data_IF_189443986056
#
_entry.id   IF_189443986056
#
_cell.length_a   1.000
_cell.length_b   1.000
_cell.length_c   1.000
_cell.angle_alpha   90.00
_cell.angle_beta   90.00
_cell.angle_gamma   90.00
#
_symmetry.space_group_name_H-M   'P 1'
#
loop_
_entity.id
_entity.type
_entity.pdbx_description
1 polymer ?
#
# COMPACT_ATOMS: atom_id res chain seq x y z
N UNK A 1 21.34 -13.79 42.85
CA UNK A 1 21.98 -14.07 41.73
C UNK A 1 21.05 -14.56 40.37
N UNK A 2 20.36 -15.43 40.21
CA UNK A 2 19.24 -15.82 39.31
C UNK A 2 19.04 -14.42 38.44
N UNK A 3 18.58 -13.85 39.46
CA UNK A 3 17.56 -12.37 38.36
C UNK A 3 18.36 -11.62 38.11
N UNK A 4 19.84 -11.18 38.42
CA UNK A 4 21.14 -10.26 37.50
C UNK A 4 21.88 -11.23 36.25
N UNK A 5 21.58 -12.62 36.33
CA UNK A 5 21.76 -13.35 35.22
C UNK A 5 20.50 -13.38 34.36
N UNK A 6 19.68 -13.16 34.67
CA UNK A 6 18.35 -13.08 33.86
C UNK A 6 18.61 -11.59 33.33
N UNK A 7 18.71 -10.57 34.10
CA UNK A 7 19.05 -9.01 33.54
C UNK A 7 19.92 -9.08 32.53
N UNK A 8 21.23 -9.72 32.70
CA UNK A 8 22.46 -9.25 31.94
C UNK A 8 22.17 -10.20 30.64
N UNK A 9 21.02 -11.33 30.64
CA UNK A 9 21.06 -12.35 29.47
C UNK A 9 19.95 -11.56 28.49
N UNK A 10 19.00 -10.55 29.10
CA UNK A 10 17.60 -9.63 28.38
C UNK A 10 18.64 -8.60 27.87
N UNK A 11 19.69 -7.53 28.52
CA UNK A 11 20.39 -7.22 28.30
C UNK A 11 21.60 -7.31 27.01
N UNK A 12 22.26 -8.41 26.85
CA UNK A 12 22.98 -8.51 26.00
C UNK A 12 21.78 -9.26 24.94
N UNK A 13 20.94 -9.79 25.21
CA UNK A 13 19.85 -9.84 23.96
C UNK A 13 19.79 -8.92 23.13
N UNK A 14 19.09 -7.77 24.13
CA UNK A 14 18.80 -6.62 23.42
C UNK A 14 19.99 -5.81 22.29
N UNK A 15 21.49 -6.26 23.09
CA UNK A 15 22.40 -5.67 22.26
C UNK A 15 22.65 -6.30 20.81
N UNK A 16 22.35 -7.53 20.57
CA UNK A 16 22.60 -8.46 19.55
C UNK A 16 21.49 -8.23 18.36
N UNK A 17 20.44 -7.46 19.40
CA UNK A 17 18.71 -7.97 18.13
C UNK A 17 19.00 -6.62 17.78
N UNK A 18 19.32 -5.04 18.22
CA UNK A 18 19.65 -3.97 17.70
C UNK A 18 20.66 -3.85 16.37
N UNK A 19 21.72 -5.01 16.53
CA UNK A 19 22.82 -4.98 15.31
C UNK A 19 22.10 -5.73 14.27
N UNK A 20 20.77 -5.99 13.86
CA UNK A 20 20.19 -6.63 13.09
C UNK A 20 19.28 -5.88 12.35
N UNK A 21 18.94 -4.70 13.31
CA UNK A 21 17.38 -4.01 12.34
C UNK A 21 18.19 -2.62 11.71
N UNK A 22 17.88 -2.29 11.23
CA UNK A 22 17.48 -0.91 11.05
C UNK A 22 16.53 0.13 10.58
N UNK A 23 16.66 1.05 11.10
CA UNK A 23 15.31 1.73 11.59
C UNK A 23 15.87 3.12 10.82
N UNK A 24 14.49 3.94 9.61
CA UNK A 24 14.29 5.04 8.91
C UNK A 24 12.94 5.22 8.23
N UNK A 25 13.28 6.27 7.56
CA UNK A 25 11.83 6.97 7.16
C UNK A 25 12.05 7.11 5.48
N UNK A 26 10.56 6.69 5.06
CA UNK A 26 10.95 6.41 3.54
C UNK A 26 9.28 7.33 3.19
N UNK A 27 9.54 8.44 2.21
CA UNK A 27 8.54 8.53 1.30
C UNK A 27 8.57 9.05 0.02
N UNK A 28 7.81 9.70 -1.04
CA UNK A 28 7.94 9.68 -2.41
C UNK A 28 6.14 9.61 -3.18
N UNK A 29 6.13 10.48 -4.45
CA UNK A 29 5.08 9.96 -5.26
C UNK A 29 4.62 8.66 -5.45
N UNK A 30 3.30 8.11 -5.44
CA UNK A 30 2.87 7.23 -6.30
C UNK A 30 2.06 7.82 -7.58
N UNK A 31 1.60 6.57 -8.19
CA UNK A 31 0.55 6.98 -9.13
C UNK A 31 -0.59 5.85 -8.96
N UNK A 32 -1.59 6.11 -8.82
CA UNK A 32 -2.75 5.28 -8.31
C UNK A 32 -4.09 4.97 -9.12
N UNK A 33 -4.60 4.03 -9.31
CA UNK A 33 -5.92 3.43 -10.48
C UNK A 33 -6.64 2.97 -9.47
N UNK A 34 -7.86 2.73 -9.61
CA UNK A 34 -8.72 1.88 -9.26
C UNK A 34 -9.73 1.29 -10.59
N UNK A 35 -9.54 -0.29 -10.69
CA UNK A 35 -9.53 -1.13 -11.83
C UNK A 35 -11.05 -1.46 -11.41
N UNK A 36 -12.27 -0.61 -12.26
CA UNK A 36 -13.42 -1.18 -12.03
C UNK A 36 -13.67 -2.53 -13.16
N UNK A 37 -14.17 -3.51 -12.56
CA UNK A 37 -14.47 -5.04 -12.91
C UNK A 37 -16.22 -5.09 -12.69
N UNK A 38 -16.60 -5.12 -13.78
CA UNK A 38 -18.11 -5.74 -13.81
C UNK A 38 -18.72 -7.10 -14.24
N UNK A 39 -19.23 -8.29 -13.42
CA UNK A 39 -18.98 -9.51 -13.58
C UNK A 39 -20.18 -9.80 -14.84
N UNK A 40 -19.67 -10.55 -16.09
CA UNK A 40 -20.36 -10.48 -17.12
C UNK A 40 -20.65 -9.61 -18.32
N UNK A 41 -18.95 -8.44 -18.25
CA UNK A 41 -19.18 -7.67 -18.99
C UNK A 41 -17.27 -7.62 -19.47
N UNK A 42 -17.32 -7.84 -20.38
CA UNK A 42 -15.43 -8.11 -21.17
C UNK A 42 -14.47 -6.33 -20.45
N UNK A 43 -15.71 -5.24 -20.86
CA UNK A 43 -15.45 -3.78 -20.37
C UNK A 43 -15.14 -3.75 -19.31
N UNK A 44 -13.42 -3.47 -18.93
CA UNK A 44 -13.26 -2.80 -17.86
C UNK A 44 -13.63 -1.17 -17.98
N UNK A 45 -14.00 -0.25 -16.76
CA UNK A 45 -14.42 0.94 -17.44
C UNK A 45 -13.01 1.36 -16.40
N UNK A 46 -11.72 1.96 -17.07
CA UNK A 46 -10.78 2.18 -16.98
C UNK A 46 -11.02 3.74 -16.35
N UNK A 47 -10.91 3.99 -14.91
CA UNK A 47 -10.76 5.33 -14.37
C UNK A 47 -9.45 5.73 -14.77
N UNK A 48 -9.15 7.23 -15.00
CA UNK A 48 -7.69 7.83 -15.39
C UNK A 48 -6.75 7.71 -13.94
N UNK A 49 -5.71 7.53 -14.21
CA UNK A 49 -4.34 7.29 -12.72
C UNK A 49 -4.96 9.11 -12.37
N UNK A 50 -4.45 8.96 -10.84
CA UNK A 50 -4.20 9.77 -9.74
C UNK A 50 -3.06 10.19 -9.50
N UNK A 51 -2.04 10.92 -9.52
CA UNK A 51 -0.68 10.91 -8.60
C UNK A 51 -0.81 11.25 -7.05
N UNK A 52 -0.77 10.42 -6.54
CA UNK A 52 -0.57 10.59 -4.98
C UNK A 52 0.56 10.70 -4.51
N UNK A 53 0.70 10.91 -3.04
CA UNK A 53 2.24 10.31 -2.13
C UNK A 53 1.86 9.18 -0.91
N UNK A 54 3.34 8.62 -1.19
CA UNK A 54 3.03 8.25 0.74
C UNK A 54 4.49 8.21 1.22
N UNK A 55 4.72 8.54 2.54
CA UNK A 55 5.12 8.74 3.44
C UNK A 55 5.06 7.78 4.60
N UNK A 56 6.22 7.48 5.16
CA UNK A 56 6.49 6.60 6.40
C UNK A 56 7.78 5.69 7.11
N UNK A 57 7.19 5.00 8.46
CA UNK A 57 8.81 4.31 8.89
C UNK A 57 8.84 3.25 8.12
N UNK A 58 10.45 3.05 7.98
CA UNK A 58 10.41 1.34 7.19
C UNK A 58 11.29 0.92 8.22
N UNK A 59 11.63 -0.48 8.50
CA UNK A 59 12.51 -1.22 9.23
C UNK A 59 12.92 -2.06 7.95
N UNK A 60 14.56 -2.69 8.14
CA UNK A 60 15.18 -3.90 7.55
C UNK A 60 15.68 -5.05 8.43
N UNK A 61 15.27 -5.81 9.08
CA UNK A 61 15.37 -6.88 9.87
C UNK A 61 16.12 -7.86 9.13
N UNK A 62 17.83 -8.15 9.28
CA UNK A 62 18.02 -8.89 8.81
C UNK A 62 17.91 -10.64 9.66
N UNK A 63 17.54 -11.37 8.22
CA UNK A 63 17.02 -12.81 8.84
C UNK A 63 18.19 -13.60 8.15
N UNK A 64 19.01 -14.00 7.61
CA UNK A 64 19.85 -14.31 6.54
C UNK A 64 21.22 -13.10 6.17
N UNK A 65 22.03 -13.62 5.81
CA UNK A 65 23.43 -12.48 5.20
C UNK A 65 22.86 -12.12 3.42
N UNK A 66 21.74 -12.80 3.20
CA UNK A 66 21.62 -12.12 1.74
C UNK A 66 19.69 -11.86 2.18
N UNK A 67 18.92 -12.46 3.07
CA UNK A 67 17.53 -12.48 3.04
C UNK A 67 17.20 -11.67 4.01
N UNK A 68 15.93 -10.31 4.38
CA UNK A 68 15.82 -9.88 5.19
C UNK A 68 14.21 -9.42 5.10
N UNK A 69 13.35 -9.03 6.12
CA UNK A 69 12.45 -8.84 6.33
C UNK A 69 12.43 -7.43 6.33
N UNK A 70 11.67 -6.28 5.89
CA UNK A 70 11.51 -5.14 5.38
C UNK A 70 10.20 -4.66 5.75
N UNK A 71 9.68 -4.63 6.50
CA UNK A 71 8.41 -3.81 7.21
C UNK A 71 8.26 -2.38 7.31
N UNK A 72 7.36 -1.64 6.53
CA UNK A 72 7.06 -0.35 6.59
C UNK A 72 5.85 -0.40 6.96
N UNK A 73 5.59 1.13 7.83
CA UNK A 73 4.57 1.86 8.14
C UNK A 73 4.09 3.14 7.30
N UNK A 74 3.48 3.09 6.70
CA UNK A 74 3.01 4.53 6.00
C UNK A 74 1.62 5.07 5.59
N UNK A 75 1.81 5.93 5.43
CA UNK A 75 0.85 6.74 5.05
C UNK A 75 0.57 6.89 3.31
N UNK A 76 -0.33 6.36 2.77
CA UNK A 76 -0.75 6.14 1.17
C UNK A 76 -1.96 7.15 0.54
N UNK A 77 -1.98 8.07 0.34
CA UNK A 77 -2.84 8.64 -0.75
C UNK A 77 -2.86 8.20 -1.99
N UNK A 78 -3.92 7.51 -1.82
CA UNK A 78 -4.71 6.91 -3.70
C UNK A 78 -5.55 7.41 -4.37
N UNK A 79 -6.14 7.36 -5.17
CA UNK A 79 -7.23 7.58 -6.03
C UNK A 79 -7.93 7.34 -7.58
N UNK A 80 -8.58 7.42 -7.80
CA UNK A 80 -9.03 7.33 -9.27
C UNK A 80 -9.97 8.58 -9.40
N UNK A 81 -9.87 9.48 -10.93
CA UNK A 81 -10.60 10.62 -11.34
C UNK A 81 -11.06 9.97 -12.64
N UNK A 82 -12.29 10.07 -12.63
CA UNK A 82 -13.01 9.87 -14.20
C UNK A 82 -13.72 11.17 -14.63
N UNK A 83 -13.73 11.50 -16.18
CA UNK A 83 -14.44 12.73 -16.60
C UNK A 83 -15.32 12.40 -17.75
N UNK A 84 -16.77 12.51 -18.23
CA UNK A 84 -17.42 12.30 -19.04
C UNK A 84 -18.75 13.15 -19.00
N UNK A 85 -19.11 13.83 -19.98
CA UNK A 85 -20.64 14.36 -20.18
C UNK A 85 -20.85 15.69 -19.18
N UNK A 86 -19.97 16.60 -18.45
CA UNK A 86 -19.86 17.29 -18.09
C UNK A 86 -19.74 16.92 -16.06
N UNK A 87 -19.80 15.61 -16.39
CA UNK A 87 -19.87 14.74 -14.58
C UNK A 87 -17.94 15.03 -14.27
N UNK A 88 -17.57 15.30 -12.98
CA UNK A 88 -16.79 14.88 -12.80
C UNK A 88 -16.68 13.86 -11.21
N UNK A 89 -16.27 12.87 -11.34
CA UNK A 89 -16.19 11.74 -10.09
C UNK A 89 -14.52 11.90 -9.49
N UNK A 90 -14.24 12.15 -8.77
CA UNK A 90 -13.26 11.78 -8.07
C UNK A 90 -12.68 11.21 -6.55
N UNK A 91 -12.52 9.74 -6.62
CA UNK A 91 -12.34 9.50 -5.27
C UNK A 91 -10.63 9.69 -5.07
N UNK A 92 -9.90 9.76 -3.53
CA UNK A 92 -8.94 10.12 -2.66
C UNK A 92 -8.80 9.17 -1.41
N UNK A 93 -8.75 8.24 -1.39
CA UNK A 93 -8.71 7.56 -0.28
C UNK A 93 -7.10 6.91 0.43
N UNK A 94 -6.93 7.81 1.36
CA UNK A 94 -5.94 7.81 2.17
C UNK A 94 -6.00 6.17 3.44
N UNK A 95 -4.80 5.46 3.19
CA UNK A 95 -4.65 4.52 3.52
C UNK A 95 -3.27 4.65 4.64
N UNK A 96 -3.41 3.85 6.10
CA UNK A 96 -2.48 3.51 6.52
C UNK A 96 -1.93 1.99 6.20
N UNK A 97 -1.20 2.28 6.07
CA UNK A 97 -0.61 0.21 4.99
C UNK A 97 0.94 0.16 5.72
N UNK A 98 0.40 -1.33 5.82
CA UNK A 98 1.66 -1.81 6.92
C UNK A 98 2.17 -3.15 5.58
N UNK A 99 3.17 -2.56 4.39
CA UNK A 99 3.72 -3.88 3.27
C UNK A 99 4.35 -4.55 4.48
N UNK A 100 4.97 -5.96 4.15
CA UNK A 100 5.81 -6.94 5.29
C UNK A 100 6.39 -7.69 4.01
N UNK A 101 7.57 -6.98 3.54
CA UNK A 101 8.24 -7.56 2.23
C UNK A 101 9.30 -8.40 2.49
N UNK A 102 9.32 -9.41 1.67
CA UNK A 102 11.00 -10.60 2.51
C UNK A 102 11.53 -9.54 1.01
N UNK A 103 12.62 -9.42 1.30
CA UNK A 103 13.92 -8.71 0.39
C UNK A 103 15.13 -9.38 0.07
N UNK A 104 15.29 -9.92 -0.78
CA UNK A 104 16.93 -10.55 -0.94
C UNK A 104 17.57 -9.29 -1.86
N UNK A 105 18.77 -9.05 -0.45
CA UNK A 105 19.60 -8.51 -1.13
C UNK A 105 21.18 -9.14 -1.90
N UNK A 106 21.47 -8.65 -2.91
CA UNK A 106 23.01 -8.25 -3.35
C UNK A 106 23.83 -7.77 -2.98
N UNK A 107 24.75 -7.13 -2.43
CA UNK A 107 25.61 -6.35 -1.92
C UNK A 107 26.69 -6.34 -2.71
N UNK A 108 26.93 -5.11 -2.99
CA UNK A 108 28.39 -4.53 -4.25
C UNK A 108 28.78 -3.67 -3.49
N UNK A 109 30.22 -3.31 -3.90
CA UNK A 109 31.28 -2.61 -2.88
C UNK A 109 31.05 -0.50 -2.86
N UNK A 110 29.23 -0.78 -3.59
CA UNK A 110 29.05 0.73 -3.29
C UNK A 110 27.84 0.84 -3.44
N UNK A 111 27.31 -0.08 -3.50
CA UNK A 111 25.54 0.34 -3.42
C UNK A 111 25.06 -1.37 -3.11
N UNK A 112 24.38 -1.41 -2.36
CA UNK A 112 23.66 -3.21 -2.18
C UNK A 112 22.07 -2.60 -3.03
N UNK A 113 21.62 -3.65 -3.86
CA UNK A 113 20.25 -4.05 -4.74
C UNK A 113 19.55 -4.79 -4.28
N UNK A 114 18.46 -4.82 -4.40
CA UNK A 114 17.18 -5.67 -2.96
C UNK A 114 15.86 -5.76 -4.00
N UNK A 115 15.37 -6.98 -3.98
CA UNK A 115 14.39 -7.10 -4.68
C UNK A 115 13.62 -8.07 -3.80
N UNK A 116 12.18 -7.83 -3.47
CA UNK A 116 11.10 -8.51 -2.73
C UNK A 116 9.58 -8.53 -3.08
N UNK A 117 9.12 -9.36 -2.17
CA UNK A 117 7.57 -9.42 -2.38
C UNK A 117 7.06 -9.67 -0.79
N UNK A 118 5.24 -9.10 -0.65
CA UNK A 118 5.15 -9.24 0.68
C UNK A 118 3.64 -8.88 0.66
N UNK A 119 2.76 -9.26 1.83
CA UNK A 119 1.08 -9.15 1.59
C UNK A 119 1.19 -7.58 2.05
N UNK A 120 0.47 -7.18 1.80
CA UNK A 120 -0.13 -5.96 2.60
C UNK A 120 -1.40 -5.64 2.94
N UNK A 121 -1.50 -4.95 4.07
CA UNK A 121 -2.32 -4.99 5.28
C UNK A 121 -2.61 -3.42 4.89
N UNK A 122 -4.07 -2.80 4.78
CA UNK A 122 -4.29 -1.11 4.35
C UNK A 122 -5.33 -0.91 5.46
N UNK A 123 -5.29 -0.13 6.22
CA UNK A 123 -6.71 0.47 6.86
C UNK A 123 -6.71 2.06 6.16
N UNK A 124 -7.69 1.86 5.54
CA UNK A 124 -8.29 3.42 5.83
C UNK A 124 -8.78 4.82 6.67
N UNK A 125 -8.03 5.28 6.52
CA UNK A 125 -8.10 6.26 8.09
C UNK A 125 -8.67 7.91 7.26
N UNK A 126 -9.03 8.43 5.96
CA UNK A 126 -9.04 9.42 5.22
C UNK A 126 -9.56 9.54 4.04
N UNK A 127 -10.62 10.17 3.44
CA UNK A 127 -10.67 10.41 2.26
C UNK A 127 -11.66 10.85 1.45
N UNK A 128 -12.16 11.28 0.51
CA UNK A 128 -13.36 11.61 -0.25
C UNK A 128 -13.71 11.33 -1.57
N UNK A 129 -14.53 11.20 -1.40
CA UNK A 129 -15.96 11.02 -2.70
C UNK A 129 -16.21 11.96 -3.26
N UNK A 130 -15.98 12.47 -4.14
CA UNK A 130 -16.18 14.03 -4.81
C UNK A 130 -17.37 13.59 -6.33
N UNK A 131 -18.28 14.06 -6.34
CA UNK A 131 -19.35 13.94 -7.18
C UNK A 131 -19.51 15.80 -7.33
N UNK A 132 -19.44 15.56 -8.84
CA UNK A 132 -19.09 17.65 -9.04
C UNK A 132 -18.71 18.84 -7.73
N UNK A 133 -20.17 19.23 -7.26
CA UNK A 133 -19.34 20.39 -6.14
C UNK A 133 -19.86 19.70 -5.34
N UNK A 134 -20.46 18.36 -4.93
CA UNK A 134 -20.94 17.07 -3.43
C UNK A 134 -19.38 17.13 -3.29
N UNK A 135 -19.37 16.62 -2.18
CA UNK A 135 -18.66 15.89 -1.35
C UNK A 135 -19.02 14.66 -0.23
N UNK A 136 -18.78 13.83 -0.36
CA UNK A 136 -18.80 12.57 1.03
C UNK A 136 -17.56 12.01 1.72
N UNK A 137 -17.50 11.66 2.67
CA UNK A 137 -16.56 10.94 3.43
C UNK A 137 -16.64 9.62 3.28
N UNK A 138 -15.26 8.57 2.67
CA UNK A 138 -15.47 7.75 1.85
C UNK A 138 -15.70 6.43 3.35
N UNK A 139 -15.06 6.90 4.37
CA UNK A 139 -14.82 6.11 5.27
C UNK A 139 -15.62 6.51 6.41
N UNK A 140 -17.09 7.24 6.30
CA UNK A 140 -17.89 8.14 7.18
C UNK A 140 -18.83 7.06 7.49
N UNK A 141 -20.31 7.01 8.49
CA UNK A 141 -20.98 6.45 8.65
C UNK A 141 -21.98 5.80 7.35
N UNK A 142 -21.63 6.62 6.03
CA UNK A 142 -22.75 6.39 4.85
C UNK A 142 -22.01 6.46 3.74
N UNK A 143 -19.97 6.17 4.36
CA UNK A 143 -19.09 5.69 3.48
C UNK A 143 -19.46 4.20 2.57
N UNK A 144 -19.20 4.24 1.40
CA UNK A 144 -19.36 3.23 0.96
C UNK A 144 -17.74 2.24 0.33
N UNK A 145 -16.49 3.21 1.00
CA UNK A 145 -15.24 2.21 0.93
C UNK A 145 -15.39 1.04 2.17
N UNK A 146 -14.71 0.15 1.78
CA UNK A 146 -14.25 -0.61 3.16
C UNK A 146 -12.84 0.06 3.54
N UNK A 147 -12.76 0.21 4.91
CA UNK A 147 -11.53 0.58 5.65
C UNK A 147 -10.88 -0.77 5.34
N UNK A 148 -11.23 -1.70 5.57
CA UNK A 148 -9.89 -3.10 5.23
C UNK A 148 -9.42 -3.35 4.28
N UNK A 149 -8.46 -3.37 3.82
CA UNK A 149 -7.59 -3.73 2.28
C UNK A 149 -7.02 -4.97 2.80
N UNK A 150 -6.47 -6.08 2.01
CA UNK A 150 -5.42 -6.80 1.66
C UNK A 150 -5.12 -6.84 0.13
N UNK A 151 -3.50 -6.87 0.10
CA UNK A 151 -3.01 -6.76 -1.01
C UNK A 151 -1.87 -7.61 -0.92
N UNK A 152 -0.83 -7.20 -1.81
CA UNK A 152 0.00 -8.10 -2.23
C UNK A 152 1.36 -6.31 -2.56
N UNK A 153 3.26 -6.51 -2.26
CA UNK A 153 3.49 -5.71 -2.82
C UNK A 153 4.77 -6.42 -3.32
N UNK A 154 5.40 -5.99 -4.50
CA UNK A 154 6.54 -5.77 -5.01
C UNK A 154 7.29 -4.90 -4.92
N UNK A 155 8.31 -5.05 -4.44
CA UNK A 155 9.51 -4.20 -4.32
C UNK A 155 10.70 -4.42 -5.01
N UNK A 156 11.69 -3.43 -5.66
CA UNK A 156 13.31 -3.41 -5.98
C UNK A 156 13.64 -2.30 -5.86
N UNK A 157 14.46 -2.05 -5.47
CA UNK A 157 15.44 -0.72 -4.63
C UNK A 157 16.85 -1.18 -4.50
N UNK A 158 17.32 0.64 -4.15
CA UNK A 158 18.93 -0.02 -4.07
C UNK A 158 18.91 0.68 -2.58
N UNK A 159 19.98 0.44 -1.93
CA UNK A 159 20.62 0.96 -0.44
C UNK A 159 22.27 1.65 -1.05
N UNK A 160 22.61 2.92 -0.40
CA UNK A 160 24.01 3.47 -0.76
C UNK A 160 24.60 3.29 0.69
N UNK A 161 25.51 3.59 0.78
CA UNK A 161 26.70 4.12 1.72
C UNK A 161 26.00 5.05 2.32
N UNK A 162 26.06 5.02 3.66
CA UNK A 162 25.56 6.09 4.57
C UNK A 162 23.90 6.34 4.88
N UNK A 163 23.19 5.22 4.33
CA UNK A 163 21.81 5.06 5.20
C UNK A 163 20.87 5.25 4.42
N UNK A 164 20.97 6.16 2.85
CA UNK A 164 20.01 6.20 1.96
C UNK A 164 20.07 4.97 1.13
N UNK A 165 18.55 5.05 0.70
CA UNK A 165 17.39 4.11 0.12
C UNK A 165 16.56 4.67 -1.15
N UNK A 166 16.39 4.04 -2.34
CA UNK A 166 15.97 4.38 -3.09
C UNK A 166 14.55 3.17 -3.53
N UNK A 167 13.62 3.02 -4.08
CA UNK A 167 12.47 2.00 -4.36
C UNK A 167 11.80 2.37 -5.27
N UNK A 168 11.89 0.85 -5.97
CA UNK A 168 9.95 1.25 -6.71
C UNK A 168 9.07 0.03 -6.09
N UNK A 169 8.24 0.59 -5.90
CA UNK A 169 7.13 -0.16 -4.93
C UNK A 169 5.58 -0.50 -6.38
N UNK A 170 5.37 -1.63 -6.55
CA UNK A 170 4.21 -2.34 -7.26
C UNK A 170 3.16 -2.78 -6.20
N UNK A 171 2.12 -1.80 -5.81
CA UNK A 171 0.98 -2.16 -4.82
C UNK A 171 -0.40 -2.72 -5.51
N UNK A 172 -1.10 -4.13 -5.07
CA UNK A 172 -2.30 -4.67 -5.92
C UNK A 172 -3.11 -4.92 -4.38
N UNK A 173 -3.93 -4.04 -4.42
CA UNK A 173 -5.27 -4.95 -3.46
C UNK A 173 -6.07 -6.22 -4.06
N UNK A 174 -5.88 -7.24 -3.80
CA UNK A 174 -7.30 -8.17 -3.54
C UNK A 174 -8.48 -8.44 -2.88
N UNK A 175 -8.45 -7.67 -1.87
CA UNK A 175 -9.80 -7.31 -1.41
C UNK A 175 -10.38 -6.31 -2.29
N UNK A 176 -11.32 -5.94 -2.06
CA UNK A 176 -12.31 -4.87 -2.82
C UNK A 176 -12.32 -3.40 -2.07
N UNK A 177 -12.04 -2.66 -3.06
CA UNK A 177 -12.06 -1.60 -2.58
C UNK A 177 -13.61 -0.71 -2.18
N UNK A 178 -14.38 -1.05 -3.07
CA UNK A 178 -15.92 -0.83 -2.62
C UNK A 178 -16.51 -1.99 -3.87
N UNK A 179 -17.74 -2.29 -3.70
CA UNK A 179 -18.58 -3.01 -4.69
C UNK A 179 -20.13 -2.54 -4.49
N UNK A 180 -20.88 -2.72 -5.75
CA UNK A 180 -21.93 -2.08 -5.88
C UNK A 180 -22.88 -3.44 -6.64
N UNK A 181 -24.16 -3.74 -6.38
CA UNK A 181 -24.84 -4.52 -6.92
C UNK A 181 -26.24 -3.93 -7.40
N UNK A 182 -26.69 -3.78 -9.11
CA UNK A 182 -26.54 -3.35 -9.83
C UNK A 182 -28.32 -4.84 -10.37
N UNK A 183 -29.25 -4.52 -9.60
CA UNK A 183 -30.87 -4.90 -10.74
C UNK A 183 -31.11 -4.61 -11.86
N UNK A 184 -31.08 -5.34 -13.03
CA UNK A 184 -31.10 -4.90 -14.11
C UNK A 184 -32.80 -5.21 -14.52
N UNK A 185 -33.57 -4.55 -14.65
CA UNK A 185 -34.93 -4.70 -15.23
C UNK A 185 -35.29 -4.28 -15.94
N UNK A 186 -36.18 -5.10 -17.05
CA UNK A 186 -36.21 -4.52 -18.58
C UNK A 186 -37.31 -3.57 -18.20
N UNK A 187 -37.92 -2.69 -19.68
CA UNK A 187 -38.95 -1.50 -19.29
C UNK A 187 -40.16 -2.45 -19.39
N UNK A 188 -40.92 -3.61 -19.58
CA UNK A 188 -41.97 -3.86 -18.80
C UNK A 188 -41.63 -4.39 -17.19
N UNK A 189 -40.99 -3.81 -16.51
CA UNK A 189 -40.73 -4.22 -14.91
C UNK A 189 -40.43 -5.47 -14.74
N UNK A 190 -39.37 -6.73 -15.46
CA UNK A 190 -39.47 -7.99 -15.09
C UNK A 190 -37.68 -8.28 -15.24
N UNK A 191 -37.60 -8.63 -13.85
CA UNK A 191 -36.14 -8.84 -13.51
C UNK A 191 -35.55 -9.60 -14.42
N UNK A 192 -34.18 -8.83 -14.97
CA UNK A 192 -33.81 -10.08 -16.09
C UNK A 192 -32.02 -10.18 -15.14
N UNK A 193 -32.00 -9.91 -14.12
CA UNK A 193 -30.86 -10.38 -13.26
C UNK A 193 -29.99 -9.30 -12.56
N UNK A 194 -28.62 -9.59 -12.07
CA UNK A 194 -27.83 -8.86 -11.08
C UNK A 194 -26.11 -8.57 -12.04
N UNK A 195 -26.33 -7.39 -11.75
CA UNK A 195 -24.69 -7.13 -12.45
C UNK A 195 -24.45 -6.34 -11.08
N UNK A 196 -23.20 -7.13 -10.59
CA UNK A 196 -22.16 -6.86 -9.94
C UNK A 196 -20.59 -6.12 -10.33
N UNK A 197 -20.52 -4.95 -9.46
CA UNK A 197 -19.59 -4.23 -9.76
C UNK A 197 -18.76 -3.98 -8.88
N UNK A 198 -17.27 -4.39 -9.19
CA UNK A 198 -16.70 -4.02 -7.87
C UNK A 198 -14.91 -3.11 -8.26
N UNK A 199 -14.78 -2.40 -7.49
CA UNK A 199 -13.15 -2.08 -7.57
C UNK A 199 -12.16 -2.68 -6.71
N UNK A 200 -10.76 -2.44 -7.49
CA UNK A 200 -9.45 -2.96 -6.46
C UNK A 200 -8.69 -1.57 -6.77
N UNK A 201 -8.01 -1.17 -5.47
CA UNK A 201 -6.54 -0.64 -5.48
C UNK A 201 -5.80 -1.16 -6.52
N UNK A 202 -5.12 -0.22 -7.01
CA UNK A 202 -3.62 -0.41 -7.64
C UNK A 202 -2.74 0.86 -7.39
N UNK A 203 -1.33 0.77 -7.20
CA UNK A 203 -0.33 1.39 -6.85
C UNK A 203 1.15 1.70 -7.28
N UNK A 204 1.69 2.52 -8.14
CA UNK A 204 3.10 2.72 -8.73
C UNK A 204 3.90 3.64 -7.78
N UNK A 205 4.65 3.73 -7.05
CA UNK A 205 5.14 4.41 -5.88
C UNK A 205 6.71 4.18 -6.30
N UNK A 206 7.34 5.68 -6.50
CA UNK A 206 8.74 5.75 -6.34
C UNK A 206 8.70 6.09 -4.92
N UNK A 207 9.88 5.95 -4.28
CA UNK A 207 10.23 6.25 -2.67
C UNK A 207 12.02 6.51 -2.60
N UNK A 208 12.47 7.70 -1.78
CA UNK A 208 13.32 7.67 -1.50
C UNK A 208 13.32 7.69 0.13
N UNK A 209 14.51 7.66 0.79
CA UNK A 209 14.60 6.83 2.37
C UNK A 209 15.69 7.46 3.00
N UNK A 210 15.91 7.01 4.05
CA UNK A 210 16.76 7.42 4.98
C UNK A 210 16.89 6.21 6.14
N UNK A 211 17.79 5.55 6.21
CA UNK A 211 18.05 4.36 7.56
C UNK A 211 19.23 5.44 8.60
N UNK A 212 18.65 5.41 9.49
CA UNK A 212 19.34 6.27 10.75
C UNK A 212 20.49 5.28 11.29
N UNK A 213 20.60 4.36 11.35
CA UNK A 213 21.60 3.03 11.71
C UNK A 213 22.15 2.51 10.49
N UNK A 214 23.61 2.43 10.84
CA UNK A 214 24.49 1.56 9.37
C UNK A 214 24.66 0.13 9.26
N UNK A 215 24.26 -0.31 8.64
CA UNK A 215 24.27 -1.65 7.79
C UNK A 215 25.37 -2.00 8.93
#
# INVERSE_FOLDING_TARGET
>A
MKKILALMLCVAASTSVYSQIRIGVKGGPNLSNQRTRTRGMNSAGNLDYITGFQTGLTSDIKLTSTLHLRPELQYTAKGSQGKGDGIKVKSNPGYLELPLNLVVYREGAKLSYYAGVGPVLAYGISGKYKFNDSSNDLFGKDGTYRRFELGFNIVAGIDLPGGFTAALNFNRAITKAWSNTIHVTDMQGNDRGTLHTYARNFSLGISVGYFFYKK
#
